data_IF_854459750087
#
_entry.id   IF_854459750087
#
_cell.length_a   1.000
_cell.length_b   1.000
_cell.length_c   1.000
_cell.angle_alpha   90.00
_cell.angle_beta   90.00
_cell.angle_gamma   90.00
#
_symmetry.space_group_name_H-M   'P 1'
#
loop_
_entity.id
_entity.type
_entity.pdbx_description
1 polymer ?
#
# COMPACT_ATOMS: atom_id res chain seq x y z
N UNK A 1 10.62 -9.84 -1.74
CA UNK A 1 9.78 -10.77 -0.19
C UNK A 1 10.50 -12.01 0.14
N UNK A 2 10.33 -11.92 1.12
CA UNK A 2 11.31 -13.25 2.04
C UNK A 2 9.72 -14.06 1.84
N UNK A 3 9.77 -15.64 0.94
CA UNK A 3 8.80 -16.53 0.71
C UNK A 3 8.54 -17.00 1.66
N UNK A 4 9.72 -17.40 3.24
CA UNK A 4 9.39 -17.78 4.46
C UNK A 4 8.68 -16.91 5.44
N UNK A 5 8.13 -15.95 5.34
CA UNK A 5 7.50 -15.36 6.04
C UNK A 5 5.82 -15.26 5.60
N UNK A 6 5.28 -15.95 6.48
CA UNK A 6 3.52 -16.14 6.60
C UNK A 6 2.57 -15.33 6.79
N UNK A 7 2.93 -14.32 7.59
CA UNK A 7 2.26 -12.76 8.06
C UNK A 7 3.18 -12.72 8.86
N UNK A 8 2.88 -10.95 8.36
CA UNK A 8 3.61 -9.73 9.69
C UNK A 8 2.34 -9.63 10.35
N UNK A 9 2.32 -8.77 11.62
CA UNK A 9 1.40 -8.10 12.60
C UNK A 9 1.74 -7.20 13.03
N UNK A 10 1.32 -6.01 12.89
CA UNK A 10 1.39 -4.82 14.06
C UNK A 10 0.28 -4.49 14.65
N UNK A 11 0.74 -4.86 15.77
CA UNK A 11 -0.50 -3.97 16.79
C UNK A 11 -1.93 -4.92 16.58
N UNK A 12 -1.82 -6.21 16.52
CA UNK A 12 -3.21 -6.82 16.20
C UNK A 12 -3.45 -7.23 14.51
N UNK A 13 -3.16 -6.49 13.92
CA UNK A 13 -3.41 -6.55 12.42
C UNK A 13 -2.47 -6.65 11.76
N UNK A 14 -3.21 -7.57 10.53
CA UNK A 14 -2.00 -8.07 9.20
C UNK A 14 -1.59 -6.94 8.42
N UNK A 15 -0.28 -6.75 8.77
CA UNK A 15 0.55 -5.47 7.93
C UNK A 15 1.05 -6.01 6.34
N UNK A 16 0.15 -5.19 5.67
CA UNK A 16 1.06 -5.42 4.26
C UNK A 16 2.08 -4.66 3.77
N UNK A 17 3.22 -4.94 2.56
CA UNK A 17 4.19 -4.26 2.06
C UNK A 17 4.08 -2.77 2.53
N UNK A 18 2.64 -2.49 1.65
CA UNK A 18 2.26 -1.12 1.89
C UNK A 18 2.13 -0.79 3.20
N UNK A 19 1.66 -1.25 4.17
CA UNK A 19 1.34 -0.62 5.31
C UNK A 19 2.22 -0.52 6.29
N UNK A 20 4.04 -1.08 6.22
CA UNK A 20 4.90 -1.31 6.59
C UNK A 20 5.80 0.00 6.39
N UNK A 21 6.27 -0.17 5.03
CA UNK A 21 6.43 1.17 4.27
C UNK A 21 6.16 2.09 4.23
N UNK A 22 5.08 2.78 3.96
CA UNK A 22 3.68 3.74 4.93
C UNK A 22 4.21 4.66 5.99
N UNK A 23 4.21 3.45 7.20
CA UNK A 23 4.79 3.35 8.29
C UNK A 23 6.18 4.07 8.83
N UNK A 24 7.15 3.55 7.93
CA UNK A 24 8.38 4.02 7.99
C UNK A 24 8.58 5.04 7.39
N UNK A 25 7.62 5.52 6.06
CA UNK A 25 7.62 7.22 5.40
C UNK A 25 7.19 7.73 6.63
N UNK A 26 5.95 7.72 7.19
CA UNK A 26 5.51 8.74 8.40
C UNK A 26 6.75 8.45 9.55
N UNK A 27 7.95 7.51 9.84
CA UNK A 27 8.22 7.55 11.28
C UNK A 27 9.49 9.12 10.91
N UNK A 28 9.89 9.21 9.58
CA UNK A 28 10.99 9.86 8.78
C UNK A 28 9.77 11.20 8.52
N UNK A 29 8.51 11.66 9.08
CA UNK A 29 7.58 12.77 8.64
C UNK A 29 7.64 12.82 7.01
N UNK A 30 7.32 11.85 6.30
CA UNK A 30 7.82 11.58 4.76
C UNK A 30 5.95 11.25 4.42
N UNK A 31 4.98 11.84 4.04
CA UNK A 31 3.58 11.38 3.93
C UNK A 31 4.06 10.56 2.38
N UNK A 32 3.14 8.94 2.22
CA UNK A 32 2.74 8.53 1.12
C UNK A 32 1.93 8.97 0.13
N UNK A 33 1.64 9.74 -0.54
CA UNK A 33 0.79 10.37 -1.11
C UNK A 33 0.47 10.04 -2.76
N UNK A 34 0.78 8.57 -2.86
CA UNK A 34 0.56 7.86 -4.19
C UNK A 34 0.76 6.53 -4.24
N UNK A 35 -0.24 5.95 -4.41
CA UNK A 35 0.21 4.14 -4.81
C UNK A 35 -0.51 3.56 -6.37
N UNK A 36 -0.16 2.82 -7.06
CA UNK A 36 -0.54 2.35 -8.23
C UNK A 36 0.19 1.00 -7.70
N UNK A 37 -1.47 -0.33 -8.28
CA UNK A 37 -1.31 -1.72 -8.19
C UNK A 37 -2.58 -2.05 -8.72
N UNK A 38 -2.86 -3.38 -7.49
CA UNK A 38 -4.07 -4.00 -7.91
C UNK A 38 -5.04 -3.07 -7.19
N UNK A 39 -6.30 -3.79 -7.16
CA UNK A 39 -7.47 -3.30 -6.49
C UNK A 39 -7.38 -3.40 -5.45
N UNK A 40 -7.23 -4.41 -4.37
CA UNK A 40 -7.42 -4.66 -3.31
C UNK A 40 -5.92 -3.57 -2.29
N UNK A 41 -4.80 -3.84 -2.74
CA UNK A 41 -3.78 -2.76 -2.21
C UNK A 41 -4.39 -1.61 -2.62
N UNK A 42 -4.96 -0.98 -3.52
CA UNK A 42 -5.59 0.44 -3.70
C UNK A 42 -6.82 0.43 -2.63
N UNK A 43 -7.74 -0.76 -2.28
CA UNK A 43 -8.68 -0.51 -1.33
C UNK A 43 -8.06 -0.40 0.17
N UNK A 44 -7.27 -0.69 0.07
CA UNK A 44 -6.05 -1.63 1.75
C UNK A 44 -5.67 0.59 1.96
N UNK A 45 -4.79 0.71 0.93
CA UNK A 45 -4.58 2.19 1.01
C UNK A 45 -5.26 3.05 1.33
N UNK A 46 -6.40 3.40 0.95
CA UNK A 46 -7.29 4.41 0.87
C UNK A 46 -7.77 3.83 2.77
N UNK A 47 -8.12 2.65 3.12
CA UNK A 47 -8.37 2.31 4.54
C UNK A 47 -6.99 3.08 5.96
N UNK A 48 -5.90 2.89 5.11
CA UNK A 48 -4.74 3.07 5.46
C UNK A 48 -4.67 4.45 5.84
N UNK A 49 -4.66 5.33 4.51
CA UNK A 49 -4.72 6.82 4.52
C UNK A 49 -5.94 7.27 3.85
N UNK A 50 -6.87 8.11 4.28
CA UNK A 50 -7.98 8.14 3.41
C UNK A 50 -7.47 9.05 2.15
N UNK A 51 -6.69 10.11 2.53
CA UNK A 51 -6.44 11.14 1.12
C UNK A 51 -5.69 10.65 0.58
N UNK A 52 -5.34 9.40 0.16
CA UNK A 52 -4.06 9.02 -0.82
C UNK A 52 -4.97 9.12 -1.54
N UNK A 53 -3.89 9.06 -3.36
CA UNK A 53 -4.40 9.10 -4.40
C UNK A 53 -4.06 7.91 -5.00
N UNK A 54 -4.92 6.92 -5.17
CA UNK A 54 -4.83 5.84 -5.59
C UNK A 54 -5.00 5.26 -6.94
N UNK A 55 -4.17 4.30 -8.04
CA UNK A 55 -4.54 4.09 -9.37
C UNK A 55 -4.83 2.18 -9.68
N UNK A 56 -5.62 1.97 -9.50
CA UNK A 56 -5.93 0.22 -9.53
C UNK A 56 -5.63 0.08 -11.21
N UNK A 57 -4.80 -0.87 -11.56
CA UNK A 57 -4.34 -1.19 -13.14
C UNK A 57 -4.37 -2.55 -13.18
N UNK A 58 -4.81 -3.58 -12.72
CA UNK A 58 -5.36 -5.07 -12.43
C UNK A 58 -6.36 -4.97 -11.14
N UNK A 59 -7.02 -6.65 -11.11
CA UNK A 59 -7.25 -6.71 -10.66
C UNK A 59 -7.31 -8.84 -10.52
N UNK A 60 -6.93 -9.13 -9.01
CA UNK A 60 -6.42 -10.31 -8.87
C UNK A 60 -8.09 -11.05 -9.06
N UNK A 61 -7.84 -12.29 -9.92
CA UNK A 61 -8.89 -13.45 -10.42
C UNK A 61 -8.47 -14.72 -10.27
N UNK A 62 -8.87 -15.26 -8.82
CA UNK A 62 -8.02 -16.81 -8.54
C UNK A 62 -6.53 -16.71 -9.07
N UNK A 63 -6.22 -17.87 -9.31
CA UNK A 63 -4.61 -17.45 -9.51
C UNK A 63 -4.37 -16.66 -10.82
N UNK A 64 -4.76 -15.51 -11.86
CA UNK A 64 -4.97 -15.09 -12.84
C UNK A 64 -5.64 -13.68 -12.31
N UNK A 65 -4.99 -12.11 -13.47
CA UNK A 65 -5.09 -11.02 -12.85
C UNK A 65 -6.02 -10.36 -14.54
N UNK A 66 -7.08 -9.34 -14.13
CA UNK A 66 -7.71 -8.81 -15.21
C UNK A 66 -7.04 -7.45 -15.14
N UNK A 67 -6.53 -6.76 -16.22
CA UNK A 67 -5.76 -6.00 -16.40
C UNK A 67 -5.89 -5.46 -17.03
N UNK A 68 -6.08 -3.83 -17.23
CA UNK A 68 -6.10 -2.91 -18.46
C UNK A 68 -5.26 -3.08 -19.53
N UNK A 69 -5.90 -2.24 -20.38
CA UNK A 69 -4.85 -2.21 -21.61
C UNK A 69 -3.33 -1.22 -21.15
N UNK A 70 -2.25 -1.47 -21.48
CA UNK A 70 -1.00 -0.46 -20.70
C UNK A 70 -0.94 0.32 -21.27
N UNK A 71 -1.19 1.37 -22.48
CA UNK A 71 -1.74 2.29 -22.34
C UNK A 71 -2.34 3.89 -21.98
N UNK A 72 -3.67 2.54 -21.37
CA UNK A 72 -4.65 3.42 -19.92
C UNK A 72 -3.95 3.66 -18.64
N UNK A 73 -3.28 2.05 -18.11
CA UNK A 73 -2.13 1.99 -17.37
C UNK A 73 -1.49 3.40 -17.20
N UNK A 74 -0.67 3.42 -17.98
CA UNK A 74 0.17 4.30 -18.20
C UNK A 74 -0.23 5.76 -18.01
N UNK A 75 -1.87 6.07 -18.90
CA UNK A 75 -1.82 7.68 -18.31
C UNK A 75 -2.72 7.52 -17.48
N UNK A 76 -3.50 6.57 -16.77
CA UNK A 76 -4.25 6.69 -15.13
C UNK A 76 -2.62 6.98 -14.53
N UNK A 77 -1.92 5.95 -14.41
CA UNK A 77 -1.07 5.94 -13.44
C UNK A 77 -0.66 8.10 -13.55
N UNK A 78 0.29 8.23 -14.49
CA UNK A 78 0.20 9.60 -15.00
C UNK A 78 -0.46 11.16 -14.35
N UNK A 79 -1.83 10.64 -14.70
CA UNK A 79 -2.94 11.78 -14.41
C UNK A 79 -3.16 11.18 -12.70
N UNK A 80 -2.70 10.26 -12.06
CA UNK A 80 -3.61 10.05 -10.68
C UNK A 80 -1.90 10.87 -9.90
N UNK A 81 -0.94 11.27 -10.34
CA UNK A 81 0.74 11.02 -9.85
C UNK A 81 0.39 12.89 -9.48
N UNK A 82 -0.34 13.31 -11.02
CA UNK A 82 -0.06 14.75 -11.47
C UNK A 82 -1.47 14.96 -9.85
N UNK A 83 -2.28 14.38 -9.74
CA UNK A 83 -3.62 14.98 -8.76
C UNK A 83 -2.84 14.51 -7.58
N UNK A 84 -1.80 13.34 -7.22
CA UNK A 84 -1.33 13.36 -6.09
C UNK A 84 -0.22 14.71 -5.27
N UNK A 85 -0.15 14.99 -6.05
CA UNK A 85 0.85 15.86 -5.74
C UNK A 85 0.71 17.61 -6.10
N UNK A 86 -0.68 17.48 -6.88
CA UNK A 86 -1.48 18.91 -6.83
C UNK A 86 -2.24 19.10 -5.36
N UNK A 87 -2.36 17.94 -4.43
CA UNK A 87 -3.11 17.47 -2.96
C UNK A 87 -1.84 18.20 -1.77
N UNK A 88 -2.79 18.72 -0.53
CA UNK A 88 -1.26 19.38 0.40
C UNK A 88 -1.12 17.70 0.55
N UNK A 89 0.50 17.47 0.53
CA UNK A 89 1.33 16.30 1.23
C UNK A 89 0.77 15.23 2.80
N UNK A 90 1.04 16.97 3.50
CA UNK A 90 0.35 16.87 4.90
C UNK A 90 -0.52 15.48 5.39
N UNK A 91 -2.16 16.05 4.41
CA UNK A 91 -3.18 14.92 4.65
C UNK A 91 -2.91 13.56 3.83
N UNK A 92 -1.93 13.43 3.90
CA UNK A 92 -1.20 12.13 3.43
C UNK A 92 -0.20 11.47 4.75
N UNK A 93 0.03 12.17 5.49
CA UNK A 93 1.34 11.67 6.44
C UNK A 93 0.65 11.04 7.91
N UNK A 94 0.95 9.48 7.68
CA UNK A 94 0.24 8.71 8.82
C UNK A 94 -0.03 9.15 9.94
N UNK A 95 -0.45 9.00 10.73
CA UNK A 95 0.02 9.16 12.40
C UNK A 95 0.28 8.04 12.80
N UNK A 96 1.45 7.18 13.47
CA UNK A 96 1.92 6.37 14.03
C UNK A 96 1.75 5.84 15.65
N UNK A 97 1.41 4.70 15.86
CA UNK A 97 1.06 4.17 17.24
C UNK A 97 2.81 4.66 17.82
N UNK A 98 2.42 5.29 19.43
CA UNK A 98 3.44 5.27 19.87
C UNK A 98 4.16 3.77 20.29
N UNK A 99 3.74 2.85 20.06
CA UNK A 99 4.51 1.29 20.74
C UNK A 99 4.26 0.93 19.15
N UNK A 100 4.81 -0.42 19.03
CA UNK A 100 4.86 -1.22 17.77
C UNK A 100 4.94 -2.72 18.75
N UNK A 101 3.83 -3.38 18.66
CA UNK A 101 4.41 -4.53 18.53
C UNK A 101 4.19 -5.45 17.43
N UNK A 102 4.87 -6.26 17.06
CA UNK A 102 5.43 -7.58 15.91
C UNK A 102 5.48 -8.30 15.87
N UNK A 103 4.52 -9.40 15.40
CA UNK A 103 4.33 -10.31 15.55
C UNK A 103 4.98 -10.98 13.64
N UNK A 104 5.85 -12.15 13.79
CA UNK A 104 6.37 -12.66 12.50
C UNK A 104 5.91 -14.21 12.62
N UNK A 105 5.36 -14.70 11.43
CA UNK A 105 5.00 -16.02 11.58
C UNK A 105 5.74 -16.50 10.33
N UNK A 106 6.61 -17.48 10.21
CA UNK A 106 7.26 -17.91 9.59
C UNK A 106 6.65 -19.92 8.66
N UNK A 107 6.69 -19.93 7.62
CA UNK A 107 6.27 -21.18 7.03
C UNK A 107 7.11 -22.54 7.72
N UNK A 108 6.52 -22.90 7.75
CA UNK A 108 6.94 -24.30 8.90
C UNK A 108 7.86 -24.62 7.65
N UNK A 109 9.43 -25.16 8.05
CA UNK A 109 10.18 -26.11 6.78
C UNK A 109 10.20 -27.31 6.70
N UNK A 110 9.55 -28.02 6.47
CA UNK A 110 9.93 -29.66 6.53
C UNK A 110 11.33 -30.01 5.87
#
# INVERSE_FOLDING_TARGET
MNLRNQYIEVNGKYASEFMLNSMFAAYYGIPTIFVSGDKALCEEAKELIPEITTVPVFEGWGTSTISIHPKTAIRLIHDGMKEAISKDPKTCLMTLPEHFHVEIEFKDME
#
